data_IF_776139742634
#
_entry.id   IF_776139742634
#
_cell.length_a   1.000
_cell.length_b   1.000
_cell.length_c   1.000
_cell.angle_alpha   90.00
_cell.angle_beta   90.00
_cell.angle_gamma   90.00
#
_symmetry.space_group_name_H-M   'P 1'
#
loop_
_entity.id
_entity.type
_entity.pdbx_description
1 polymer ?
#
# COMPACT_ATOMS: atom_id res chain seq x y z
N UNK A 1 -12.69 29.98 -9.31
CA UNK A 1 -10.99 29.60 -9.55
C UNK A 1 -10.32 30.55 -8.99
N UNK A 2 -9.60 30.04 -7.61
CA UNK A 2 -8.75 30.16 -7.05
C UNK A 2 -7.39 31.06 -7.84
N UNK A 3 -7.48 32.39 -7.77
CA UNK A 3 -6.33 33.35 -8.20
C UNK A 3 -5.31 32.32 -8.41
N UNK A 4 -4.54 31.93 -9.28
CA UNK A 4 -2.95 31.49 -9.40
C UNK A 4 -2.94 32.67 -8.88
N UNK A 5 -1.67 32.16 -7.77
CA UNK A 5 -0.32 32.95 -7.27
C UNK A 5 0.84 33.69 -8.07
N UNK A 6 0.94 34.62 -8.83
CA UNK A 6 1.83 34.95 -9.91
C UNK A 6 2.85 35.74 -9.23
N UNK A 7 4.20 34.55 -8.68
CA UNK A 7 5.66 35.07 -8.14
C UNK A 7 6.30 35.37 -9.90
N UNK A 8 6.51 36.90 -9.98
CA UNK A 8 7.39 36.87 -10.92
C UNK A 8 9.05 37.29 -9.98
N UNK A 9 9.61 36.70 -10.88
CA UNK A 9 11.04 36.63 -10.09
C UNK A 9 12.18 37.49 -11.54
N UNK A 10 12.33 39.02 -11.33
CA UNK A 10 12.60 40.13 -12.20
C UNK A 10 14.07 40.28 -11.78
N UNK A 11 14.78 39.87 -10.79
CA UNK A 11 15.67 39.92 -10.36
C UNK A 11 17.13 39.30 -10.60
N UNK A 12 18.26 38.93 -11.97
CA UNK A 12 18.80 38.22 -11.84
C UNK A 12 19.58 37.87 -11.03
N UNK A 13 20.55 36.80 -10.77
CA UNK A 13 21.31 36.68 -10.03
C UNK A 13 22.39 35.42 -10.87
N UNK A 14 23.58 35.58 -10.08
CA UNK A 14 24.58 34.31 -10.32
C UNK A 14 24.14 33.03 -9.74
N UNK A 15 23.92 31.59 -9.88
CA UNK A 15 23.78 30.76 -9.42
C UNK A 15 24.56 30.87 -8.33
N UNK A 16 24.26 30.43 -7.03
CA UNK A 16 24.74 29.95 -6.20
C UNK A 16 25.64 28.43 -6.20
N UNK A 17 26.94 28.38 -5.51
CA UNK A 17 27.31 27.15 -5.65
C UNK A 17 26.68 25.70 -4.92
N UNK A 18 25.63 25.96 -4.21
CA UNK A 18 25.34 24.92 -3.43
C UNK A 18 24.00 24.46 -4.54
N UNK A 19 23.62 25.50 -5.23
CA UNK A 19 22.83 25.05 -6.66
C UNK A 19 22.81 23.88 -7.99
N UNK A 20 24.24 24.63 -8.22
CA UNK A 20 25.47 23.91 -8.83
C UNK A 20 25.24 22.73 -8.57
N UNK A 21 25.77 22.41 -7.15
CA UNK A 21 26.14 20.60 -6.91
C UNK A 21 25.17 19.90 -6.74
N UNK A 22 23.55 20.56 -6.20
CA UNK A 22 22.20 20.27 -6.39
C UNK A 22 21.84 19.08 -7.46
N UNK A 23 22.37 20.13 -8.94
CA UNK A 23 21.81 19.83 -10.00
C UNK A 23 22.94 18.76 -10.41
N UNK A 24 24.34 19.09 -10.11
CA UNK A 24 25.23 17.66 -10.19
C UNK A 24 24.78 16.29 -9.60
N UNK A 25 24.09 16.17 -8.44
CA UNK A 25 23.96 15.15 -7.84
C UNK A 25 22.52 14.47 -8.19
N UNK A 26 22.01 15.51 -8.74
CA UNK A 26 20.27 14.77 -9.47
C UNK A 26 20.47 14.43 -11.00
N UNK A 27 21.28 14.78 -11.79
CA UNK A 27 22.18 14.41 -12.76
C UNK A 27 22.56 12.91 -12.46
N UNK A 28 23.62 12.98 -11.32
CA UNK A 28 23.85 11.80 -11.21
C UNK A 28 23.64 10.96 -10.73
N UNK A 29 22.27 10.69 -10.12
CA UNK A 29 21.21 10.19 -9.54
C UNK A 29 20.41 9.58 -10.62
N UNK A 30 19.81 10.35 -11.97
CA UNK A 30 19.68 10.31 -12.77
C UNK A 30 20.38 9.13 -13.85
N UNK A 31 21.51 9.42 -13.88
CA UNK A 31 22.32 8.48 -14.24
C UNK A 31 22.28 6.87 -14.14
N UNK A 32 22.56 6.89 -12.33
CA UNK A 32 22.69 5.90 -11.97
C UNK A 32 20.73 4.93 -12.12
N UNK A 33 20.56 5.73 -11.59
CA UNK A 33 18.75 5.07 -11.78
C UNK A 33 18.04 4.64 -13.47
N UNK A 34 18.81 5.08 -14.50
CA UNK A 34 18.90 4.46 -16.08
C UNK A 34 19.98 3.09 -16.15
N UNK A 35 21.32 3.33 -14.99
CA UNK A 35 22.20 1.96 -15.19
C UNK A 35 21.41 0.67 -14.21
N UNK A 36 20.81 1.10 -13.27
CA UNK A 36 19.77 0.09 -12.76
C UNK A 36 18.87 -0.03 -13.71
N UNK A 37 17.75 0.71 -13.91
CA UNK A 37 16.59 0.14 -15.00
C UNK A 37 17.42 -0.58 -16.60
N UNK A 38 17.97 0.00 -16.77
CA UNK A 38 18.37 -0.97 -17.82
C UNK A 38 19.02 -2.45 -18.03
N UNK A 39 19.71 -2.91 -16.57
CA UNK A 39 19.72 -3.81 -16.23
C UNK A 39 19.31 -4.94 -15.34
N UNK A 40 17.95 -4.46 -15.03
CA UNK A 40 17.06 -5.03 -14.24
C UNK A 40 15.61 -5.25 -14.45
N UNK A 41 15.46 -4.24 -16.16
CA UNK A 41 14.05 -4.27 -16.32
C UNK A 41 14.42 -4.75 -17.86
N UNK A 42 13.15 -5.51 -18.18
CA UNK A 42 13.27 -5.69 -19.45
C UNK A 42 12.43 -4.65 -20.30
N UNK A 43 12.44 -4.82 -21.66
CA UNK A 43 12.02 -3.89 -22.67
C UNK A 43 10.19 -3.75 -22.25
N UNK A 44 9.55 -4.94 -21.56
CA UNK A 44 8.50 -4.48 -21.34
C UNK A 44 8.38 -3.83 -19.82
N UNK A 45 9.20 -3.97 -19.58
CA UNK A 45 8.96 -2.68 -17.60
C UNK A 45 9.18 -3.84 -17.00
N UNK A 46 8.98 -4.89 -17.16
CA UNK A 46 8.98 -6.31 -16.26
C UNK A 46 10.38 -5.94 -15.28
N UNK A 47 10.57 -6.18 -13.76
CA UNK A 47 11.45 -6.50 -12.93
C UNK A 47 12.01 -7.93 -13.42
N UNK A 48 13.28 -8.17 -13.39
CA UNK A 48 13.95 -9.40 -13.45
C UNK A 48 13.90 -9.96 -12.21
N UNK A 49 13.23 -10.60 -12.08
CA UNK A 49 13.20 -10.93 -10.66
C UNK A 49 12.40 -12.52 -10.76
N UNK A 50 12.19 -13.26 -10.03
CA UNK A 50 11.16 -14.05 -9.87
C UNK A 50 10.29 -13.67 -9.27
N UNK A 51 8.75 -13.77 -10.15
CA UNK A 51 7.56 -13.41 -9.85
C UNK A 51 7.13 -13.88 -8.58
N UNK A 52 6.34 -13.81 -7.59
CA UNK A 52 5.67 -14.61 -6.52
C UNK A 52 5.01 -13.55 -5.40
N UNK A 53 4.23 -14.75 -4.87
CA UNK A 53 2.72 -14.30 -4.08
C UNK A 53 3.35 -14.09 -2.40
N UNK A 54 2.85 -13.62 -1.53
CA UNK A 54 3.41 -13.51 -0.15
C UNK A 54 4.77 -12.81 0.08
N UNK A 55 4.98 -13.07 1.44
CA UNK A 55 6.19 -12.75 2.09
C UNK A 55 7.69 -12.82 1.93
N UNK A 56 7.98 -13.29 0.62
CA UNK A 56 9.02 -13.50 -0.22
C UNK A 56 9.07 -12.47 -1.80
N UNK A 57 9.06 -11.23 -1.49
CA UNK A 57 9.49 -10.14 -2.56
C UNK A 57 7.80 -10.32 -3.27
N UNK A 58 6.86 -10.19 -2.78
CA UNK A 58 5.31 -10.24 -3.22
C UNK A 58 5.30 -9.24 -3.92
N UNK A 59 4.16 -9.16 -4.30
CA UNK A 59 3.87 -7.65 -5.84
C UNK A 59 3.79 -6.52 -5.32
N UNK A 60 4.17 -6.32 -3.98
CA UNK A 60 4.22 -4.63 -3.16
C UNK A 60 5.90 -4.62 -3.28
N UNK A 61 6.90 -5.75 -2.92
CA UNK A 61 8.31 -5.80 -2.99
C UNK A 61 9.25 -5.14 -3.90
N UNK A 62 8.39 -5.84 -5.39
CA UNK A 62 8.75 -5.72 -6.74
C UNK A 62 8.85 -4.55 -6.94
N UNK A 63 7.71 -3.56 -7.18
CA UNK A 63 7.52 -2.26 -7.61
C UNK A 63 8.47 -1.07 -6.35
N UNK A 64 8.59 -1.15 -5.23
CA UNK A 64 9.43 -0.77 -4.46
C UNK A 64 11.09 -0.07 -4.80
N UNK A 65 11.37 -1.31 -5.85
CA UNK A 65 12.93 -0.76 -6.50
C UNK A 65 12.82 0.43 -7.02
N UNK A 66 11.55 0.89 -7.66
CA UNK A 66 11.54 2.32 -7.88
C UNK A 66 10.70 3.52 -6.80
N UNK A 67 10.40 3.27 -5.70
CA UNK A 67 10.02 3.93 -4.50
C UNK A 67 10.07 5.53 -5.15
N UNK A 68 11.37 6.05 -4.74
CA UNK A 68 11.79 7.32 -4.69
C UNK A 68 11.75 7.93 -6.02
N UNK A 69 12.17 6.97 -7.07
CA UNK A 69 12.46 7.37 -8.45
C UNK A 69 11.33 8.71 -9.11
N UNK A 70 9.80 8.98 -8.53
CA UNK A 70 9.37 9.95 -9.33
C UNK A 70 9.80 11.15 -8.70
N UNK A 71 10.40 10.98 -7.00
CA UNK A 71 10.34 11.87 -6.34
C UNK A 71 11.87 12.75 -7.30
N UNK A 72 12.82 12.22 -7.56
CA UNK A 72 13.84 12.12 -8.56
C UNK A 72 13.44 13.53 -9.96
N UNK A 73 12.60 13.23 -10.43
CA UNK A 73 12.00 13.43 -11.68
C UNK A 73 11.60 14.56 -10.92
N UNK A 74 10.55 14.68 -10.27
CA UNK A 74 9.95 16.25 -9.63
C UNK A 74 10.73 17.03 -9.05
N UNK A 75 12.19 16.57 -8.71
CA UNK A 75 13.23 17.60 -8.35
C UNK A 75 13.87 18.12 -9.23
N UNK A 76 13.66 17.83 -10.54
CA UNK A 76 14.16 18.03 -11.78
C UNK A 76 15.52 17.12 -12.55
N UNK A 77 14.95 15.54 -12.15
CA UNK A 77 15.82 14.99 -12.87
C UNK A 77 15.60 14.86 -14.27
N UNK A 78 16.03 13.97 -14.89
CA UNK A 78 15.95 14.04 -16.50
C UNK A 78 14.32 13.25 -16.93
N UNK A 79 13.88 13.34 -18.08
CA UNK A 79 12.51 13.17 -18.18
C UNK A 79 12.64 11.49 -18.39
N UNK A 80 13.70 10.61 -19.17
CA UNK A 80 13.52 9.29 -18.99
C UNK A 80 13.33 8.43 -17.76
N UNK A 81 13.29 9.23 -16.36
CA UNK A 81 13.14 8.58 -15.14
C UNK A 81 11.61 8.49 -14.96
N UNK A 82 10.60 9.40 -15.45
CA UNK A 82 9.42 9.23 -15.70
C UNK A 82 8.82 8.47 -16.72
N UNK A 83 9.58 7.81 -17.86
CA UNK A 83 9.04 7.08 -18.82
C UNK A 83 9.34 5.71 -18.35
N UNK A 84 10.50 5.76 -17.69
CA UNK A 84 11.26 4.36 -16.91
C UNK A 84 9.88 4.02 -15.65
N UNK A 85 9.16 5.05 -14.97
CA UNK A 85 8.57 4.61 -13.89
C UNK A 85 7.28 4.39 -14.60
N UNK A 86 6.97 4.49 -15.58
CA UNK A 86 5.58 4.62 -15.92
C UNK A 86 5.38 3.50 -16.83
N UNK A 87 6.66 2.72 -17.36
CA UNK A 87 6.78 1.47 -18.47
C UNK A 87 6.95 0.75 -16.97
N UNK A 88 7.70 0.64 -16.38
CA UNK A 88 7.53 -0.38 -14.74
C UNK A 88 6.31 -0.25 -14.15
N UNK A 89 5.62 0.48 -14.23
CA UNK A 89 4.34 0.42 -13.22
C UNK A 89 3.04 -0.50 -14.39
N UNK A 90 3.27 -0.15 -15.61
CA UNK A 90 2.62 -1.05 -16.18
C UNK A 90 2.89 -2.14 -16.56
N UNK A 91 4.27 -2.02 -16.57
CA UNK A 91 4.93 -3.73 -16.34
C UNK A 91 4.67 -4.57 -15.65
N UNK A 92 4.68 -4.03 -14.32
CA UNK A 92 4.86 -4.58 -13.06
C UNK A 92 3.44 -5.07 -13.04
N UNK A 93 1.88 -4.38 -13.34
CA UNK A 93 0.48 -4.87 -13.34
C UNK A 93 0.15 -6.13 -14.25
N UNK A 94 1.11 -5.68 -15.39
CA UNK A 94 0.99 -7.11 -16.51
C UNK A 94 1.62 -8.14 -15.92
N UNK A 95 2.78 -8.00 -15.23
CA UNK A 95 3.53 -9.23 -14.44
C UNK A 95 2.75 -9.93 -13.67
N UNK A 96 2.54 -9.12 -12.81
CA UNK A 96 1.47 -9.74 -11.51
C UNK A 96 0.13 -10.23 -12.05
N UNK A 97 -0.46 -9.89 -12.93
CA UNK A 97 -1.95 -10.03 -13.56
C UNK A 97 -1.54 -11.75 -14.36
N UNK A 98 -0.31 -11.93 -14.95
CA UNK A 98 0.36 -13.04 -15.19
C UNK A 98 0.62 -14.08 -14.26
N UNK A 99 1.81 -13.78 -13.44
CA UNK A 99 1.56 -14.65 -11.93
C UNK A 99 0.31 -15.17 -11.70
N UNK A 100 1.16 -16.07 -11.16
CA UNK A 100 0.31 -17.20 -10.68
C UNK A 100 0.65 -17.99 -9.64
N UNK A 101 -0.20 -18.01 -8.55
CA UNK A 101 0.31 -19.58 -7.83
C UNK A 101 -0.81 -20.56 -7.85
N UNK A 102 -0.12 -21.89 -7.20
CA UNK A 102 -0.59 -23.31 -7.50
C UNK A 102 -1.50 -23.46 -6.15
N UNK A 103 -0.85 -23.51 -5.19
CA UNK A 103 -1.06 -23.65 -3.79
C UNK A 103 -1.73 -22.64 -2.93
N UNK A 104 -1.99 -20.88 -3.10
CA UNK A 104 -2.64 -20.17 -2.82
C UNK A 104 -4.06 -19.75 -3.88
N UNK A 105 -5.23 -20.05 -3.19
CA UNK A 105 -6.50 -20.67 -4.29
C UNK A 105 -6.53 -19.03 -4.92
N UNK A 106 -6.87 -18.06 -4.39
CA UNK A 106 -7.37 -16.91 -4.83
C UNK A 106 -6.23 -15.95 -5.80
N UNK A 107 -5.02 -16.38 -5.59
CA UNK A 107 -4.19 -16.26 -6.49
C UNK A 107 -3.81 -16.95 -7.73
N UNK A 108 -4.48 -17.93 -7.59
CA UNK A 108 -4.52 -18.88 -8.90
C UNK A 108 -5.06 -18.60 -10.40
N UNK A 109 -5.53 -17.45 -10.70
CA UNK A 109 -5.58 -16.37 -12.22
C UNK A 109 -5.41 -15.44 -11.97
N UNK A 110 -4.00 -15.40 -11.39
CA UNK A 110 -3.49 -14.18 -11.44
C UNK A 110 -2.96 -13.11 -10.01
N UNK A 111 -1.66 -12.74 -9.50
CA UNK A 111 -1.88 -12.13 -8.32
C UNK A 111 -2.20 -10.64 -8.29
N UNK A 112 -2.18 -9.89 -9.15
CA UNK A 112 -3.65 -8.77 -9.69
C UNK A 112 -4.72 -9.55 -10.28
N UNK A 113 -5.66 -8.75 -10.44
CA UNK A 113 -6.75 -8.68 -11.03
C UNK A 113 -7.51 -7.20 -11.31
N UNK A 114 -8.06 -6.91 -12.15
CA UNK A 114 -8.55 -5.63 -12.35
C UNK A 114 -7.26 -4.26 -12.20
N UNK A 115 -6.08 -4.70 -12.21
CA UNK A 115 -5.00 -4.05 -11.79
C UNK A 115 -4.77 -3.78 -10.55
N UNK A 116 -5.54 -4.11 -9.69
CA UNK A 116 -4.60 -4.10 -8.50
C UNK A 116 -4.39 -5.33 -7.75
N UNK A 117 -3.85 -5.90 -6.27
CA UNK A 117 -3.75 -6.77 -5.94
C UNK A 117 -4.96 -7.83 -5.52
N UNK A 118 -4.88 -9.09 -5.68
CA UNK A 118 -6.45 -9.76 -5.00
C UNK A 118 -7.03 -9.65 -3.72
N UNK A 119 -6.03 -9.61 -3.00
CA UNK A 119 -6.30 -9.51 -1.47
C UNK A 119 -4.45 -9.27 -1.13
N UNK A 120 -4.39 -8.25 -0.04
CA UNK A 120 -3.13 -7.75 1.10
C UNK A 120 -3.85 -7.31 2.10
N UNK A 121 -2.94 -7.04 3.36
CA UNK A 121 -3.38 -6.38 4.01
C UNK A 121 -2.69 -4.37 3.78
N UNK A 122 -3.05 -3.41 4.09
CA UNK A 122 -2.97 -2.44 3.90
C UNK A 122 -1.64 -1.57 4.11
N UNK A 123 -0.92 -2.34 4.97
CA UNK A 123 0.62 -1.77 5.11
C UNK A 123 1.20 -2.23 3.35
N UNK A 124 1.11 -3.58 3.04
CA UNK A 124 2.01 -3.96 2.03
C UNK A 124 0.87 -3.19 0.66
N UNK A 125 0.00 -3.12 0.82
CA UNK A 125 -0.73 -2.38 -0.35
C UNK A 125 -0.08 -0.85 -0.54
N UNK A 126 -0.01 -0.31 0.47
CA UNK A 126 0.89 0.91 0.49
C UNK A 126 2.09 1.12 -0.04
N UNK A 127 2.74 0.33 1.01
CA UNK A 127 3.89 -0.28 0.25
C UNK A 127 4.13 -0.13 -1.23
N UNK A 128 3.41 -1.07 -2.21
CA UNK A 128 3.44 -1.46 -3.45
C UNK A 128 2.63 -0.22 -4.01
N UNK A 129 2.26 0.82 -3.20
CA UNK A 129 1.20 2.16 -4.51
C UNK A 129 2.45 3.14 -4.73
N UNK A 130 3.56 3.24 -3.83
CA UNK A 130 4.42 4.66 -3.48
C UNK A 130 4.82 5.29 -4.67
N UNK A 131 5.26 4.29 -5.89
CA UNK A 131 5.81 4.53 -7.29
C UNK A 131 4.18 5.13 -7.68
N UNK A 132 2.93 4.42 -7.67
CA UNK A 132 2.02 4.80 -8.40
C UNK A 132 1.25 6.17 -8.37
N UNK A 133 1.49 6.58 -6.37
CA UNK A 133 0.73 7.56 -5.51
C UNK A 133 1.92 8.49 -6.42
N UNK A 134 2.78 8.35 -6.78
CA UNK A 134 4.06 9.84 -6.90
C UNK A 134 3.59 10.07 -8.31
N UNK A 135 3.25 9.33 -9.26
CA UNK A 135 3.07 8.91 -11.14
C UNK A 135 2.11 10.07 -10.88
N UNK A 136 0.89 10.18 -9.89
CA UNK A 136 -0.19 11.55 -10.59
C UNK A 136 0.32 12.69 -10.03
N UNK A 137 1.48 12.97 -9.29
CA UNK A 137 2.53 14.37 -9.31
C UNK A 137 3.40 14.80 -10.13
N UNK A 138 3.82 13.59 -10.85
CA UNK A 138 4.74 14.19 -12.51
C UNK A 138 3.78 13.92 -13.59
N UNK A 139 2.65 13.13 -13.37
CA UNK A 139 1.82 13.97 -14.33
C UNK A 139 0.42 13.36 -14.11
N UNK A 140 0.18 14.76 -14.32
CA UNK A 140 -1.49 15.12 -13.52
C UNK A 140 -2.53 14.75 -14.57
N UNK A 141 -2.46 15.00 -15.51
CA UNK A 141 -3.31 14.76 -16.79
C UNK A 141 -3.27 13.16 -17.57
N UNK A 142 -2.23 12.40 -17.03
CA UNK A 142 -2.65 11.21 -17.80
C UNK A 142 -3.86 10.27 -17.28
N UNK A 143 -4.18 10.74 -18.54
CA UNK A 143 -5.76 9.81 -18.35
C UNK A 143 -5.82 8.39 -17.74
N UNK A 144 -4.90 7.24 -17.84
CA UNK A 144 -4.56 5.82 -18.14
C UNK A 144 -4.64 6.00 -16.01
N UNK A 145 -3.73 6.90 -15.30
CA UNK A 145 -3.63 7.31 -14.63
C UNK A 145 -4.90 7.88 -13.64
N UNK A 146 -5.63 8.47 -13.96
CA UNK A 146 -6.55 9.45 -13.71
C UNK A 146 -7.87 7.45 -13.39
N UNK A 147 -7.77 6.80 -14.59
CA UNK A 147 -8.72 6.04 -14.83
C UNK A 147 -8.20 4.94 -13.74
N UNK A 148 -7.52 4.56 -13.30
CA UNK A 148 -6.42 3.44 -12.03
C UNK A 148 -7.16 4.41 -10.95
N UNK A 149 -6.89 5.78 -10.46
CA UNK A 149 -6.75 6.02 -9.03
C UNK A 149 -8.75 5.85 -8.89
N UNK A 150 -9.32 6.32 -9.52
CA UNK A 150 -10.82 5.99 -10.02
C UNK A 150 -11.55 4.57 -9.73
N UNK A 151 -10.97 4.00 -10.16
CA UNK A 151 -10.96 2.24 -9.92
C UNK A 151 -10.51 1.86 -8.81
N UNK A 152 -9.11 2.24 -8.39
CA UNK A 152 -8.73 1.76 -7.15
C UNK A 152 -9.91 2.24 -5.97
N UNK A 153 -10.05 3.85 -5.95
CA UNK A 153 -10.87 4.09 -5.02
C UNK A 153 -12.34 3.32 -5.04
N UNK A 154 -12.96 2.89 -6.00
CA UNK A 154 -13.78 2.33 -6.11
C UNK A 154 -14.51 0.86 -5.66
N UNK A 155 -13.00 0.16 -5.51
CA UNK A 155 -13.41 -1.01 -4.37
C UNK A 155 -13.19 -0.56 -3.20
N UNK A 156 -12.96 0.75 -2.51
CA UNK A 156 -13.22 0.79 -1.00
C UNK A 156 -14.47 2.08 -0.34
N UNK A 157 -15.35 2.07 -2.13
CA UNK A 157 -16.45 2.82 -1.87
C UNK A 157 -17.72 2.28 -2.04
N UNK A 158 -17.77 1.50 -1.94
CA UNK A 158 -18.73 0.11 -2.88
C UNK A 158 -19.36 0.78 -4.30
N UNK A 159 -18.38 0.68 -4.95
CA UNK A 159 -18.82 1.64 -6.08
C UNK A 159 -18.47 -0.11 -7.34
N UNK A 160 -17.78 -0.99 -7.01
CA UNK A 160 -17.00 -2.23 -7.88
C UNK A 160 -18.28 -2.93 -7.44
N UNK A 161 -19.14 -3.93 -8.24
CA UNK A 161 -20.34 -4.82 -7.54
C UNK A 161 -19.37 -6.59 -7.38
N UNK A 162 -18.10 -6.53 -7.27
CA UNK A 162 -17.34 -7.78 -7.00
C UNK A 162 -16.42 -7.54 -5.84
N UNK A 163 -15.72 -6.54 -5.99
CA UNK A 163 -14.90 -6.16 -4.36
C UNK A 163 -15.47 -5.06 -3.60
N UNK A 164 -16.77 -6.02 -2.19
CA UNK A 164 -17.40 -5.46 -1.74
C UNK A 164 -16.41 -5.35 -0.28
N UNK A 165 -15.59 -4.67 -0.26
CA UNK A 165 -14.61 -4.21 0.59
C UNK A 165 -15.16 -3.17 1.48
N UNK A 166 -16.03 -2.47 1.59
CA UNK A 166 -16.32 -1.34 2.15
C UNK A 166 -18.27 -1.66 2.34
N UNK A 167 -18.80 -1.25 3.27
CA UNK A 167 -19.63 -1.26 3.98
C UNK A 167 -20.53 -0.21 4.37
N UNK A 168 -21.16 0.44 3.52
CA UNK A 168 -21.82 2.20 3.45
C UNK A 168 -22.78 1.80 4.74
N UNK A 169 -23.55 0.92 5.04
CA UNK A 169 -24.45 1.35 6.11
C UNK A 169 -23.36 1.63 7.61
N UNK A 170 -22.12 0.68 7.87
CA UNK A 170 -21.66 0.78 9.25
C UNK A 170 -20.42 1.32 8.91
N UNK A 171 -19.88 1.66 7.38
CA UNK A 171 -18.89 2.74 7.27
C UNK A 171 -17.91 1.94 7.51
N UNK A 172 -17.21 0.48 7.45
CA UNK A 172 -16.14 -0.34 7.25
C UNK A 172 -15.83 -0.85 6.57
N UNK A 173 -14.27 -1.18 6.43
CA UNK A 173 -14.03 -2.01 5.72
C UNK A 173 -13.67 -3.18 6.17
N UNK A 174 -14.52 -4.19 5.49
CA UNK A 174 -15.01 -5.55 6.16
C UNK A 174 -14.02 -6.45 6.29
N UNK A 175 -12.77 -6.27 5.88
CA UNK A 175 -11.56 -7.41 6.25
C UNK A 175 -9.95 -6.72 6.46
N UNK A 176 -9.05 -6.55 6.97
CA UNK A 176 -7.88 -6.37 7.25
C UNK A 176 -7.04 -6.76 6.00
N UNK A 177 -7.42 -8.09 5.36
CA UNK A 177 -6.83 -8.75 4.62
C UNK A 177 -8.39 -8.56 3.08
N UNK A 178 -8.00 -7.54 2.28
CA UNK A 178 -8.49 -7.27 1.27
C UNK A 178 -7.96 -6.69 -0.14
N UNK A 179 -8.71 -6.83 -1.16
CA UNK A 179 -8.48 -6.10 -2.19
C UNK A 179 -9.22 -6.06 -3.54
N UNK A 180 -9.02 -6.48 -5.09
CA UNK A 180 -9.54 -6.34 -5.77
C UNK A 180 -10.51 -7.48 -5.85
N UNK A 181 -10.61 -9.01 -5.55
CA UNK A 181 -11.56 -9.73 -5.22
C UNK A 181 -12.53 -9.61 -4.20
N UNK A 182 -12.23 -8.13 -3.18
CA UNK A 182 -13.06 -8.16 -2.44
C UNK A 182 -12.37 -8.25 -1.04
N UNK A 183 -13.57 -8.55 0.11
CA UNK A 183 -12.60 -9.20 1.86
C UNK A 183 -11.96 -10.40 1.93
N UNK A 184 -11.31 -11.15 2.49
CA UNK A 184 -11.08 -12.04 3.28
C UNK A 184 -12.16 -12.13 4.68
N UNK A 185 -13.08 -13.16 4.55
CA UNK A 185 -14.19 -13.19 5.47
C UNK A 185 -14.06 -14.72 6.54
N UNK A 186 -13.26 -15.47 6.14
CA UNK A 186 -12.36 -16.15 6.83
C UNK A 186 -11.04 -15.81 7.63
N UNK A 187 -10.96 -16.64 8.64
CA UNK A 187 -9.74 -16.73 9.11
C UNK A 187 -8.52 -17.36 7.74
N UNK A 188 -7.36 -16.35 8.08
CA UNK A 188 -6.12 -16.15 6.69
C UNK A 188 -5.32 -17.74 7.66
N UNK A 189 -4.54 -18.32 6.81
CA UNK A 189 -3.74 -19.54 7.42
C UNK A 189 -2.19 -18.88 6.48
N UNK A 190 -1.00 -19.54 7.50
CA UNK A 190 0.66 -19.21 6.56
C UNK A 190 0.44 -19.10 5.48
N UNK A 191 0.03 -19.96 4.28
CA UNK A 191 -0.42 -20.07 3.33
C UNK A 191 -0.58 -19.03 2.34
N UNK A 192 -1.89 -18.19 3.31
CA UNK A 192 -2.17 -16.65 2.50
C UNK A 192 -1.46 -15.93 2.36
N UNK A 193 -0.08 -15.71 3.43
CA UNK A 193 0.60 -15.02 3.51
C UNK A 193 1.77 -15.29 2.75
N UNK A 194 1.88 -16.38 3.51
CA UNK A 194 4.14 -16.69 2.63
C UNK A 194 4.11 -17.07 1.31
N UNK A 195 2.99 -17.60 0.63
CA UNK A 195 2.89 -18.01 -0.82
C UNK A 195 3.17 -19.35 -1.22
N UNK A 196 3.44 -19.76 -2.41
CA UNK A 196 3.24 -21.15 -2.82
C UNK A 196 4.78 -21.50 -1.83
N UNK A 197 4.74 -22.81 -1.90
CA UNK A 197 6.47 -23.26 -1.05
C UNK A 197 7.41 -22.90 -2.35
N UNK A 198 8.61 -22.93 -1.81
CA UNK A 198 9.84 -22.26 -1.75
C UNK A 198 10.73 -23.65 -2.13
N UNK A 199 12.31 -23.65 -2.95
CA UNK A 199 12.76 -24.11 -3.57
C UNK A 199 13.98 -24.27 -2.66
N UNK A 200 14.45 -25.41 -1.76
CA UNK A 200 15.41 -25.19 -1.33
C UNK A 200 16.64 -24.31 -1.32
N UNK A 201 17.18 -23.67 -0.55
CA UNK A 201 18.52 -22.73 -0.88
C UNK A 201 18.64 -22.27 -1.97
N UNK A 202 17.71 -21.57 -2.28
CA UNK A 202 17.29 -20.70 -4.09
C UNK A 202 17.24 -19.32 -3.57
N UNK A 203 16.74 -18.81 -1.99
CA UNK A 203 16.05 -17.65 -1.20
C UNK A 203 17.01 -17.55 -0.26
N UNK A 204 17.21 -16.04 -0.22
CA UNK A 204 17.78 -15.60 0.88
C UNK A 204 16.63 -14.99 1.79
N UNK A 205 15.94 -15.98 3.00
CA UNK A 205 15.05 -15.37 3.54
C UNK A 205 15.16 -14.64 5.24
N UNK A 206 14.77 -13.44 4.48
CA UNK A 206 15.49 -11.99 5.33
C UNK A 206 14.99 -12.03 6.62
N UNK A 207 14.29 -13.09 7.47
CA UNK A 207 13.96 -12.50 8.61
C UNK A 207 14.22 -13.55 9.58
N UNK A 208 15.13 -14.54 9.38
CA UNK A 208 16.15 -15.20 10.18
C UNK A 208 15.71 -16.74 10.32
N UNK A 209 14.55 -17.14 9.28
CA UNK A 209 13.87 -18.50 8.81
C UNK A 209 15.14 -19.44 8.38
N UNK A 210 15.13 -20.48 8.30
CA UNK A 210 16.76 -21.35 7.59
C UNK A 210 15.44 -22.01 6.47
N UNK A 211 14.73 -22.37 6.58
CA UNK A 211 13.28 -22.99 5.25
C UNK A 211 12.04 -22.16 5.43
N UNK A 212 11.13 -22.81 4.19
CA UNK A 212 9.88 -22.92 4.28
C UNK A 212 8.96 -23.35 5.41
N UNK A 213 9.24 -23.83 6.45
CA UNK A 213 8.43 -24.43 7.43
C UNK A 213 8.26 -23.46 8.45
N UNK A 214 9.64 -22.78 8.79
CA UNK A 214 10.06 -22.33 9.23
C UNK A 214 9.51 -20.59 9.14
N UNK A 215 9.42 -20.15 7.77
CA UNK A 215 8.53 -18.82 7.46
C UNK A 215 6.87 -19.40 7.54
N UNK A 216 6.69 -20.31 7.43
CA UNK A 216 5.30 -21.01 7.42
C UNK A 216 4.81 -20.48 9.14
N UNK A 217 5.67 -21.53 9.91
CA UNK A 217 5.60 -20.95 11.73
C UNK A 217 5.44 -19.50 11.95
N UNK A 218 6.21 -18.61 11.79
CA UNK A 218 5.94 -16.96 12.00
C UNK A 218 4.89 -16.43 11.49
N UNK A 219 3.79 -16.87 10.60
CA UNK A 219 2.60 -16.58 10.06
C UNK A 219 1.62 -17.39 11.31
N UNK A 220 1.74 -18.31 11.49
CA UNK A 220 0.65 -18.72 12.15
C UNK A 220 -0.67 -18.32 13.41
N UNK A 221 0.39 -17.21 13.71
CA UNK A 221 -0.88 -16.56 14.54
C UNK A 221 -1.33 -15.45 13.02
N UNK A 222 -1.16 -15.41 12.36
CA UNK A 222 -1.80 -13.97 11.43
C UNK A 222 -3.07 -15.03 10.77
N UNK A 223 -4.42 -14.95 11.18
CA UNK A 223 -5.33 -15.43 11.80
C UNK A 223 -6.85 -14.38 11.27
N UNK A 224 -7.00 -13.58 12.63
CA UNK A 224 -8.06 -12.78 12.93
C UNK A 224 -7.72 -11.66 11.75
N UNK A 225 -8.54 -11.92 10.52
CA UNK A 225 -8.61 -10.69 9.69
C UNK A 225 -9.93 -10.09 9.28
N UNK A 226 -11.19 -10.75 9.77
CA UNK A 226 -12.28 -10.54 9.47
C UNK A 226 -13.04 -9.31 10.05
N UNK A 227 -13.83 -8.44 9.71
CA UNK A 227 -13.57 -6.88 10.32
C UNK A 227 -12.94 -5.62 9.86
N UNK A 228 -13.46 -4.79 10.87
CA UNK A 228 -12.16 -3.63 10.51
C UNK A 228 -11.01 -3.19 11.07
N UNK A 229 -10.08 -3.12 10.19
CA UNK A 229 -8.97 -2.77 11.06
C UNK A 229 -8.16 -1.36 10.85
N UNK A 230 -7.85 -0.69 11.97
CA UNK A 230 -7.05 0.90 12.00
C UNK A 230 -5.97 1.04 10.63
N UNK A 231 -5.10 -0.23 10.47
CA UNK A 231 -4.41 0.12 8.88
C UNK A 231 -5.47 0.10 7.75
N UNK A 232 -6.57 -0.17 7.82
CA UNK A 232 -7.37 0.39 6.94
C UNK A 232 -7.46 1.69 6.67
N UNK A 233 -7.41 2.23 7.31
CA UNK A 233 -7.20 4.13 6.69
C UNK A 233 -6.44 4.31 5.72
N UNK A 234 -5.32 3.79 5.82
CA UNK A 234 -4.12 3.51 4.65
C UNK A 234 -4.90 4.14 3.33
N UNK A 235 -6.02 3.38 2.97
CA UNK A 235 -6.83 3.26 1.75
C UNK A 235 -7.31 4.16 1.40
N UNK A 236 -8.05 5.48 2.16
CA UNK A 236 -8.09 6.91 2.35
C UNK A 236 -6.88 7.53 1.32
N UNK A 237 -5.60 6.77 1.09
CA UNK A 237 -5.02 7.55 0.20
C UNK A 237 -5.16 7.06 -1.13
N UNK A 238 -6.38 6.26 -1.65
CA UNK A 238 -6.72 5.99 -3.21
C UNK A 238 -8.08 7.60 -3.74
N UNK A 239 -8.69 7.25 -2.30
CA UNK A 239 -9.09 8.37 -3.09
C UNK A 239 -9.05 9.91 -2.84
N UNK A 240 -7.76 10.13 -1.73
CA UNK A 240 -6.87 11.51 -2.19
C UNK A 240 -6.50 11.66 -3.25
N UNK A 241 -5.56 10.38 -3.34
CA UNK A 241 -5.15 10.73 -5.08
C UNK A 241 -6.58 10.93 -6.08
N UNK A 242 -7.62 10.39 -5.95
CA UNK A 242 -8.49 10.81 -6.47
C UNK A 242 -9.03 11.74 -6.94
N UNK A 243 -9.25 12.52 -5.57
CA UNK A 243 -9.96 14.24 -5.32
C UNK A 243 -9.16 14.99 -5.71
N UNK A 244 -7.48 14.56 -5.76
CA UNK A 244 -6.73 15.90 -5.96
C UNK A 244 -6.57 15.86 -7.39
N UNK A 245 -6.33 14.66 -8.39
CA UNK A 245 -6.63 14.64 -9.46
C UNK A 245 -7.76 15.17 -10.63
N UNK A 246 -9.07 14.74 -9.78
CA UNK A 246 -10.67 15.10 -10.87
C UNK A 246 -11.28 16.03 -9.77
N UNK A 247 -11.02 16.33 -8.69
CA UNK A 247 -11.81 17.79 -7.83
C UNK A 247 -12.83 16.86 -7.75
N UNK A 248 -13.46 15.54 -7.52
CA UNK A 248 -14.60 15.33 -7.34
C UNK A 248 -14.97 15.08 -5.86
N UNK A 249 -15.71 15.57 -5.47
CA UNK A 249 -15.90 15.73 -4.15
C UNK A 249 -16.42 13.96 -3.29
N UNK A 250 -17.09 13.42 -3.91
CA UNK A 250 -16.98 12.21 -3.47
C UNK A 250 -16.22 11.37 -2.72
N UNK A 251 -14.91 11.37 -3.20
CA UNK A 251 -13.97 11.08 -3.07
C UNK A 251 -13.65 11.63 -1.52
N UNK A 252 -13.22 12.90 -1.29
CA UNK A 252 -13.10 13.78 -0.12
C UNK A 252 -14.27 13.31 0.82
N UNK A 253 -15.47 13.32 0.68
CA UNK A 253 -16.43 12.84 1.25
C UNK A 253 -16.60 11.68 1.68
N UNK A 254 -16.05 10.39 1.32
CA UNK A 254 -16.16 9.17 1.82
C UNK A 254 -14.60 9.07 2.42
N UNK A 255 -13.73 10.00 2.42
CA UNK A 255 -12.60 10.35 3.05
C UNK A 255 -12.80 10.41 4.40
N UNK A 256 -13.51 11.73 4.71
CA UNK A 256 -13.94 12.16 5.47
C UNK A 256 -15.62 11.03 6.87
N UNK A 257 -15.89 10.99 6.12
CA UNK A 257 -17.10 9.47 6.52
C UNK A 257 -16.36 8.49 7.21
N UNK A 258 -15.11 7.55 5.86
CA UNK A 258 -14.26 7.02 7.04
C UNK A 258 -13.26 7.34 8.00
N UNK A 259 -12.53 8.56 8.24
CA UNK A 259 -11.94 9.15 8.66
C UNK A 259 -12.77 9.12 10.38
N UNK A 260 -13.98 9.69 10.53
CA UNK A 260 -14.72 10.38 10.87
C UNK A 260 -15.56 9.11 12.14
N UNK A 261 -15.81 8.36 11.30
CA UNK A 261 -16.10 6.52 12.16
C UNK A 261 -14.63 6.36 12.71
N UNK A 262 -13.75 6.17 12.61
CA UNK A 262 -12.80 5.36 12.97
C UNK A 262 -12.18 6.77 14.25
N UNK A 263 -12.30 8.16 14.57
CA UNK A 263 -12.25 9.11 15.32
C UNK A 263 -13.37 8.81 16.56
N UNK A 264 -14.62 8.44 15.91
CA UNK A 264 -15.79 7.61 16.85
C UNK A 264 -15.53 6.61 17.70
N UNK A 265 -14.82 5.89 16.91
CA UNK A 265 -14.62 4.23 17.61
C UNK A 265 -13.82 4.87 18.50
N UNK A 266 -12.54 5.39 18.38
CA UNK A 266 -11.36 5.79 19.40
C UNK A 266 -11.90 6.35 20.67
N UNK A 267 -12.86 7.37 20.39
CA UNK A 267 -13.50 7.91 21.69
C UNK A 267 -14.19 7.23 22.23
N UNK A 268 -15.02 6.35 21.25
CA UNK A 268 -15.83 5.36 22.34
C UNK A 268 -15.19 3.99 23.36
N UNK A 269 -13.84 4.00 22.32
CA UNK A 269 -12.82 3.11 23.14
C UNK A 269 -11.80 4.11 24.21
N UNK A 270 -12.51 5.11 24.58
CA UNK A 270 -11.38 5.90 26.07
C UNK A 270 -10.44 6.26 25.56
N UNK A 271 -10.44 6.70 24.01
CA UNK A 271 -9.17 7.62 23.31
C UNK A 271 -8.51 6.63 22.95
N UNK A 272 -8.49 5.55 22.88
CA UNK A 272 -7.03 4.22 22.34
C UNK A 272 -7.68 3.42 20.92
N UNK A 273 -7.52 3.88 20.11
CA UNK A 273 -7.51 3.51 18.50
C UNK A 273 -7.77 1.77 18.47
N UNK A 274 -9.23 1.14 18.36
CA UNK A 274 -8.97 -0.45 18.37
C UNK A 274 -8.51 -0.90 17.46
N UNK A 275 -8.03 -1.88 17.96
CA UNK A 275 -7.27 -3.05 16.73
C UNK A 275 -8.50 -3.89 15.87
N UNK A 276 -9.61 -3.86 16.35
CA UNK A 276 -10.98 -4.72 15.34
C UNK A 276 -12.42 -3.98 15.81
N UNK A 277 -12.94 -3.79 14.57
CA UNK A 277 -14.33 -3.21 14.48
C UNK A 277 -14.83 -4.55 13.83
N UNK A 278 -15.77 -5.97 14.86
CA UNK A 278 -16.55 -6.30 13.64
C UNK A 278 -17.80 -6.29 12.64
N UNK A 279 -17.76 -7.03 11.94
CA UNK A 279 -18.90 -7.32 10.79
C UNK A 279 -20.19 -6.72 10.96
N UNK A 280 -20.43 -6.90 12.29
CA UNK A 280 -21.33 -6.18 13.17
C UNK A 280 -21.64 -4.71 13.65
N UNK A 281 -20.20 -4.01 13.45
CA UNK A 281 -19.50 -2.68 13.80
C UNK A 281 -19.54 -2.67 15.45
N UNK A 282 -19.38 -3.45 15.51
CA UNK A 282 -18.87 -3.80 17.72
C UNK A 282 -17.29 -3.57 17.62
N UNK A 283 -17.05 -2.96 18.38
CA UNK A 283 -15.21 -2.71 18.91
C UNK A 283 -15.29 -3.95 19.83
N UNK A 284 -14.34 -4.67 18.91
CA UNK A 284 -13.64 -6.08 19.65
C UNK A 284 -14.18 -7.24 19.48
N UNK A 285 -15.12 -7.12 18.83
CA UNK A 285 -16.68 -8.54 18.14
C UNK A 285 -15.94 -9.35 17.18
N UNK A 286 -14.67 -8.44 16.63
CA UNK A 286 -14.11 -9.97 15.75
C UNK A 286 -13.15 -10.85 16.28
N UNK A 287 -12.66 -10.38 17.77
CA UNK A 287 -12.03 -10.94 18.58
C UNK A 287 -12.36 -11.11 19.81
N UNK A 288 -14.28 -11.76 19.65
CA UNK A 288 -14.21 -12.20 21.04
C UNK A 288 -14.59 -10.81 22.19
N UNK A 289 -15.09 -9.72 21.70
CA UNK A 289 -14.99 -8.52 22.68
C UNK A 289 -13.09 -8.18 23.05
N UNK A 290 -12.19 -8.41 22.64
CA UNK A 290 -10.79 -7.97 22.63
C UNK A 290 -10.54 -7.08 21.53
N UNK A 291 -10.70 -5.94 21.88
CA UNK A 291 -10.45 -4.60 21.05
C UNK A 291 -9.29 -4.52 21.11
N UNK A 292 -8.13 -5.02 21.59
CA UNK A 292 -6.89 -4.81 21.09
C UNK A 292 -6.43 -6.18 20.65
N UNK A 293 -7.00 -6.85 20.60
CA UNK A 293 -6.51 -8.67 19.37
C UNK A 293 -6.55 -8.41 18.04
N UNK A 294 -6.68 -9.41 17.31
CA UNK A 294 -6.42 -9.20 15.91
C UNK A 294 -4.97 -9.41 14.85
N UNK A 295 -4.52 -9.88 13.53
CA UNK A 295 -3.33 -9.62 13.21
C UNK A 295 -3.11 -7.93 13.42
N UNK A 296 -1.95 -7.76 13.75
CA UNK A 296 -1.20 -6.36 13.81
C UNK A 296 -2.31 -5.47 14.92
N UNK A 297 -2.65 -6.30 15.85
CA UNK A 297 -2.83 -5.31 16.59
C UNK A 297 -2.54 -5.49 17.99
N UNK A 298 -2.84 -4.63 19.18
CA UNK A 298 -1.71 -4.54 20.10
C UNK A 298 -1.22 -5.14 20.95
N UNK A 299 -1.82 -6.77 20.58
CA UNK A 299 -1.32 -7.93 21.41
C UNK A 299 -0.59 -8.47 20.66
N UNK A 300 -0.30 -8.51 19.09
CA UNK A 300 -0.11 -9.62 18.35
C UNK A 300 1.14 -10.00 18.56
N UNK A 301 1.20 -11.23 18.92
CA UNK A 301 2.44 -12.13 18.68
C UNK A 301 2.68 -13.19 17.98
N UNK A 302 4.04 -12.39 17.66
CA UNK A 302 4.47 -13.28 16.64
C UNK A 302 5.80 -13.53 16.72
N UNK A 303 6.27 -15.33 16.38
CA UNK A 303 7.63 -16.12 16.19
C UNK A 303 8.19 -15.53 15.26
N UNK A 304 9.82 -15.57 15.58
CA UNK A 304 10.42 -15.65 14.50
C UNK A 304 11.72 -15.86 15.22
N UNK A 305 12.75 -16.35 13.73
CA UNK A 305 13.88 -17.45 14.22
C UNK A 305 14.85 -16.43 14.58
N UNK A 306 15.37 -15.58 15.64
CA UNK A 306 16.38 -14.60 15.50
C UNK A 306 17.66 -14.29 16.15
N UNK A 307 18.63 -15.00 15.99
CA UNK A 307 20.08 -14.69 16.53
C UNK A 307 20.32 -16.92 17.03
N UNK A 308 19.96 -17.56 16.02
CA UNK A 308 20.01 -18.88 16.14
C UNK A 308 18.75 -19.73 17.24
N UNK A 309 17.66 -18.99 17.77
CA UNK A 309 16.66 -19.40 18.22
C UNK A 309 15.07 -18.77 18.40
N UNK A 310 14.30 -19.54 18.54
CA UNK A 310 12.74 -19.11 18.03
C UNK A 310 12.74 -18.16 19.68
N UNK A 311 12.26 -17.12 19.17
CA UNK A 311 12.11 -16.07 19.65
C UNK A 311 10.36 -15.20 19.64
N UNK A 312 10.04 -14.45 20.33
CA UNK A 312 8.74 -13.89 20.13
C UNK A 312 8.55 -12.35 20.54
N UNK A 313 7.60 -11.72 19.91
CA UNK A 313 7.43 -10.20 20.00
C UNK A 313 5.99 -9.49 19.52
N UNK A 314 6.40 -8.71 20.02
CA UNK A 314 4.43 -8.33 19.76
C UNK A 314 5.23 -7.19 18.63
N UNK A 315 4.19 -7.52 17.27
CA UNK A 315 3.96 -6.37 15.89
C UNK A 315 2.79 -6.10 15.86
N UNK A 316 2.87 -4.40 16.38
CA UNK A 316 1.40 -3.46 15.98
C UNK A 316 1.76 -2.79 14.63
N UNK A 317 0.69 -3.02 14.22
CA UNK A 317 0.65 -1.74 12.80
C UNK A 317 -0.43 -0.91 12.87
N UNK A 318 -1.00 -0.39 14.52
CA UNK A 318 -2.07 0.52 14.92
C UNK A 318 -1.68 1.70 14.51
N UNK A 319 -0.57 2.16 15.05
CA UNK A 319 0.36 3.22 14.61
C UNK A 319 0.17 3.65 13.18
N UNK A 320 0.00 3.20 12.00
CA UNK A 320 -0.08 3.68 10.87
C UNK A 320 -1.81 3.87 10.51
N UNK A 321 -2.85 3.88 11.12
CA UNK A 321 -3.81 4.71 10.99
C UNK A 321 -3.87 6.32 10.65
N UNK A 322 -2.29 6.68 11.25
CA UNK A 322 -2.39 8.10 11.00
C UNK A 322 -1.76 8.67 10.12
N UNK A 323 -1.09 7.48 9.20
CA UNK A 323 -1.14 7.93 7.84
C UNK A 323 -2.56 8.16 7.06
N UNK A 324 -3.44 7.48 7.08
CA UNK A 324 -4.90 7.91 6.75
C UNK A 324 -5.36 9.06 7.46
N UNK A 325 -5.56 8.90 8.95
CA UNK A 325 -6.14 10.30 8.89
C UNK A 325 -5.36 11.62 8.71
N UNK A 326 -4.11 11.50 8.52
CA UNK A 326 -3.42 12.16 7.63
C UNK A 326 -3.82 13.14 6.26
N UNK A 327 -4.47 12.06 5.67
CA UNK A 327 -5.77 12.45 4.31
C UNK A 327 -6.70 13.19 5.16
N UNK A 328 -7.17 12.73 5.89
CA UNK A 328 -8.48 13.97 6.27
C UNK A 328 -7.88 15.06 6.90
N UNK A 329 -6.79 15.27 7.81
CA UNK A 329 -6.29 16.22 8.20
C UNK A 329 -5.50 17.06 6.92
N UNK A 330 -5.09 16.82 5.94
CA UNK A 330 -4.53 17.70 4.68
C UNK A 330 -5.67 17.95 4.23
N UNK A 331 -7.06 17.56 4.02
CA UNK A 331 -8.56 18.26 3.60
C UNK A 331 -9.16 19.02 3.85
N UNK A 332 -9.04 19.35 5.30
CA UNK A 332 -9.71 20.11 6.83
C UNK A 332 -9.11 21.00 7.64
N UNK A 333 -7.43 21.10 7.74
CA UNK A 333 -6.60 21.31 8.87
C UNK A 333 -7.17 21.17 10.14
N UNK A 334 -8.34 19.95 10.24
CA UNK A 334 -8.97 19.61 11.54
C UNK A 334 -8.14 18.69 12.30
N UNK A 335 -7.59 19.13 13.45
CA UNK A 335 -6.49 18.90 14.63
C UNK A 335 -7.22 17.59 15.27
N UNK A 336 -8.49 17.26 14.94
CA UNK A 336 -9.14 15.80 15.64
C UNK A 336 -9.05 14.41 15.39
N UNK A 337 -8.06 14.78 13.89
CA UNK A 337 -7.59 13.47 13.05
C UNK A 337 -6.09 13.23 13.48
#
# INVERSE_FOLDING_TARGET
MPSRIKMDIDTPMAPPQWALLERALIRSMSQALELFYDKYFDEKGYLECVPRWGALDGPDDAIENLANWPVVYLLGGGDRILDMCKTAQDGHIRQYTEAKTVDVPFARDGMYYKEFPVHSDWAHHAEGLVVFNLLGSCDPDDENHIRRVKRFAGFYMDEDPQAKNYDPERQLIRSMFNGSRGPMLRKTTALDWVGDPLEDGRFDLLHGQRDYAEMCERFETYNDVAGDHPLNLTSTGLAFNAYALTGETKYRDWILEYADAWVERTYANGGVIPSNVGLDGVIGSACEGRWWGGVYGWDHKVFAHRHGRLDNFTLNAVAHAVDGFGNALLLTGDRKY
#
